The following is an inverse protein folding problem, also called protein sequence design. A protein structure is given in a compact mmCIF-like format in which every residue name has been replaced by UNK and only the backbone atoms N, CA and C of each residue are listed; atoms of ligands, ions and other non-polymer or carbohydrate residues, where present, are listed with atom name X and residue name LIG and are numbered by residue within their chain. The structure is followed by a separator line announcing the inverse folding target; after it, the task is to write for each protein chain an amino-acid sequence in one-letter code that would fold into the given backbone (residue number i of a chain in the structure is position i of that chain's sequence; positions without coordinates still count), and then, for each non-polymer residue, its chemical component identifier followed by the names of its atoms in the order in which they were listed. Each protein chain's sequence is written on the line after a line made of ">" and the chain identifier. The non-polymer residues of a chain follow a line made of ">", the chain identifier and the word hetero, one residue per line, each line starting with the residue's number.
data_IF_089050458525
#
_entry.id   IF_089050458525
#
_cell.length_a   1.000
_cell.length_b   1.000
_cell.length_c   1.000
_cell.angle_alpha   90.00
_cell.angle_beta   90.00
_cell.angle_gamma   90.00
#
_symmetry.space_group_name_H-M   'P 1'
#
loop_
_entity.id
_entity.type
_entity.pdbx_description
1 polymer ?
#
# COMPACT_ATOMS: atom_id res chain seq x y z
N UNK A 1 -4.77 -35.77 -11.69
CA UNK A 1 -4.03 -34.86 -11.11
C UNK A 1 -4.81 -34.38 -9.84
N UNK A 2 -4.50 -34.48 -8.91
CA UNK A 2 -5.50 -33.37 -7.34
C UNK A 2 -5.15 -32.28 -7.17
N UNK A 3 -6.63 -31.82 -7.52
CA UNK A 3 -6.41 -30.19 -7.25
C UNK A 3 -7.02 -29.93 -5.58
N UNK A 4 -5.89 -30.13 -5.22
CA UNK A 4 -5.77 -29.74 -3.64
C UNK A 4 -6.71 -28.19 -3.08
N UNK A 5 -7.60 -28.22 -3.05
CA UNK A 5 -8.39 -27.16 -2.80
C UNK A 5 -8.51 -27.03 -1.04
N UNK A 6 -7.88 -25.52 -1.03
CA UNK A 6 -7.60 -25.49 0.34
C UNK A 6 -8.45 -25.66 1.24
N UNK A 7 -8.18 -25.79 2.49
CA UNK A 7 -9.69 -26.51 3.24
C UNK A 7 -10.41 -25.05 3.96
N UNK A 8 -10.07 -24.07 3.54
CA UNK A 8 -10.96 -22.96 3.53
C UNK A 8 -11.93 -22.71 2.93
N UNK A 9 -13.23 -22.60 3.45
CA UNK A 9 -14.39 -22.41 2.41
C UNK A 9 -14.47 -20.80 2.72
N UNK A 10 -13.89 -20.10 1.49
CA UNK A 10 -13.87 -18.66 1.45
C UNK A 10 -15.24 -18.30 1.04
N UNK A 11 -15.81 -18.77 0.76
CA UNK A 11 -17.50 -18.39 0.41
C UNK A 11 -18.32 -18.19 1.68
N UNK A 12 -18.10 -18.88 2.62
CA UNK A 12 -18.46 -18.87 3.61
C UNK A 12 -18.05 -17.60 4.95
N UNK A 13 -16.74 -17.80 4.82
CA UNK A 13 -15.90 -15.86 5.34
C UNK A 13 -16.62 -14.62 4.76
N UNK A 14 -17.01 -14.83 3.37
CA UNK A 14 -16.82 -13.91 2.79
C UNK A 14 -18.70 -13.33 2.87
N UNK A 15 -19.38 -14.47 3.51
CA UNK A 15 -20.83 -13.96 3.61
C UNK A 15 -20.63 -13.35 5.22
N UNK A 16 -19.80 -13.48 5.85
CA UNK A 16 -19.95 -12.35 7.23
C UNK A 16 -19.88 -10.85 7.12
N UNK A 17 -20.31 -10.59 7.63
CA UNK A 17 -20.17 -9.30 7.25
C UNK A 17 -19.15 -8.20 8.01
N UNK A 18 -18.61 -8.93 8.98
CA UNK A 18 -17.62 -8.41 9.79
C UNK A 18 -15.83 -8.70 9.24
N UNK A 19 -16.10 -9.66 8.58
CA UNK A 19 -14.77 -10.23 7.14
C UNK A 19 -14.52 -9.29 6.12
N UNK A 20 -15.81 -8.81 5.57
CA UNK A 20 -16.00 -7.69 4.67
C UNK A 20 -15.96 -6.18 5.30
N UNK A 21 -16.04 -5.79 6.36
CA UNK A 21 -16.14 -4.02 6.83
C UNK A 21 -14.43 -4.40 6.85
N UNK A 22 -13.94 -5.52 7.60
CA UNK A 22 -12.21 -5.08 7.71
C UNK A 22 -11.60 -5.45 6.59
N UNK A 23 -12.09 -5.95 5.37
CA UNK A 23 -11.18 -5.95 4.11
C UNK A 23 -11.66 -4.57 3.21
N UNK A 24 -12.84 -3.88 3.65
CA UNK A 24 -13.39 -2.87 3.15
C UNK A 24 -12.59 -1.78 3.79
N UNK A 25 -12.47 -1.42 4.90
CA UNK A 25 -10.76 -0.97 5.54
C UNK A 25 -9.88 -1.00 5.00
N UNK A 26 -9.55 -2.42 4.73
CA UNK A 26 -7.73 -2.40 4.53
C UNK A 26 -7.87 -1.93 3.20
N UNK A 27 -8.89 -1.97 2.10
CA UNK A 27 -8.95 -1.92 0.21
C UNK A 27 -9.34 0.00 0.39
N UNK A 28 -9.80 0.44 1.52
CA UNK A 28 -9.93 1.72 1.22
C UNK A 28 -8.25 2.65 1.57
N UNK A 29 -7.73 1.88 2.53
CA UNK A 29 -6.42 2.87 2.57
C UNK A 29 -5.49 2.13 1.27
N UNK A 30 -5.34 1.21 0.65
CA UNK A 30 -4.32 0.99 -0.05
C UNK A 30 -5.24 1.47 -1.24
N UNK A 31 -6.41 1.64 -1.63
CA UNK A 31 -6.67 2.58 -2.91
C UNK A 31 -6.76 4.25 -2.43
N UNK A 32 -6.98 4.46 -1.65
CA UNK A 32 -6.52 6.08 -1.65
C UNK A 32 -4.53 6.35 -1.60
N UNK A 33 -4.31 4.95 -0.59
CA UNK A 33 -2.70 5.19 -0.96
C UNK A 33 -2.08 5.36 -2.99
N UNK A 34 -3.27 4.14 -3.58
CA UNK A 34 -2.78 3.84 -4.97
C UNK A 34 -3.02 4.99 -5.96
N UNK A 35 -3.71 5.78 -5.41
CA UNK A 35 -4.68 7.29 -5.82
C UNK A 35 -3.26 8.35 -5.90
N UNK A 36 -3.09 8.07 -4.28
CA UNK A 36 -1.86 9.23 -4.03
C UNK A 36 -0.61 9.11 -4.57
N UNK A 37 -0.05 7.94 -4.44
CA UNK A 37 0.95 7.29 -5.77
C UNK A 37 1.27 7.50 -6.95
N UNK A 38 -0.56 7.40 -7.78
CA UNK A 38 -0.40 7.73 -8.90
C UNK A 38 -0.05 9.25 -9.32
N UNK A 39 -1.11 9.87 -8.51
CA UNK A 39 -1.26 10.94 -8.29
C UNK A 39 0.42 11.90 -8.29
N UNK A 40 1.32 11.22 -7.69
CA UNK A 40 2.33 11.81 -6.90
C UNK A 40 3.79 11.04 -8.50
N UNK A 41 3.56 9.84 -8.91
CA UNK A 41 4.09 9.27 -9.91
C UNK A 41 4.32 10.06 -11.10
N UNK A 42 2.78 11.02 -11.29
CA UNK A 42 2.44 12.10 -12.70
C UNK A 42 2.88 13.36 -12.13
N UNK A 43 3.30 13.55 -11.33
CA UNK A 43 3.57 14.59 -10.45
C UNK A 43 4.81 14.99 -11.19
N UNK A 44 5.82 14.24 -11.25
CA UNK A 44 7.55 14.39 -11.78
C UNK A 44 7.06 15.03 -13.48
N UNK A 45 6.57 14.13 -14.64
CA UNK A 45 6.32 14.66 -15.83
C UNK A 45 6.06 16.56 -15.96
N UNK A 46 4.75 16.20 -14.94
CA UNK A 46 3.93 17.74 -14.77
C UNK A 46 5.03 18.64 -14.52
N UNK A 47 5.68 18.33 -13.10
CA UNK A 47 6.58 19.86 -12.86
C UNK A 47 7.30 19.58 -13.59
N UNK A 48 8.11 19.36 -14.25
CA UNK A 48 9.43 18.73 -15.88
C UNK A 48 8.83 19.83 -16.59
N UNK A 49 7.52 20.03 -16.76
CA UNK A 49 6.74 20.69 -18.14
C UNK A 49 6.59 21.93 -17.75
N UNK A 50 6.20 22.70 -16.12
CA UNK A 50 5.80 23.61 -15.71
C UNK A 50 7.01 24.51 -15.59
N UNK A 51 7.72 23.28 -14.20
CA UNK A 51 8.64 24.34 -13.79
C UNK A 51 9.99 23.29 -13.77
N UNK A 52 10.56 23.52 -15.24
CA UNK A 52 11.59 22.99 -15.63
C UNK A 52 13.13 23.74 -14.66
N UNK A 53 12.89 24.66 -14.36
CA UNK A 53 14.26 25.40 -13.52
C UNK A 53 14.23 24.81 -11.94
N UNK A 54 13.09 24.45 -11.42
CA UNK A 54 13.42 23.83 -10.63
C UNK A 54 13.62 22.43 -10.65
N UNK A 55 13.39 21.64 -11.25
CA UNK A 55 13.46 20.22 -11.68
C UNK A 55 15.09 20.07 -11.59
N UNK A 56 15.90 20.92 -12.73
CA UNK A 56 17.05 21.18 -12.63
C UNK A 56 18.08 21.56 -11.33
N UNK A 57 17.21 22.15 -10.21
CA UNK A 57 18.46 22.70 -9.77
C UNK A 57 19.01 21.81 -9.04
N UNK A 58 20.25 22.01 -9.15
CA UNK A 58 21.33 20.96 -8.30
C UNK A 58 21.36 21.24 -7.15
N UNK A 59 21.01 20.20 -6.08
CA UNK A 59 21.42 19.87 -4.46
C UNK A 59 22.69 19.37 -4.01
N UNK A 60 22.79 18.29 -4.60
CA UNK A 60 24.32 17.77 -4.71
C UNK A 60 25.19 17.51 -5.53
N UNK A 61 26.18 18.79 -5.78
CA UNK A 61 26.90 17.71 -7.17
C UNK A 61 25.58 17.86 -8.59
N UNK A 62 26.04 16.61 -9.20
CA UNK A 62 24.99 16.56 -10.20
C UNK A 62 23.67 15.84 -9.88
N UNK A 63 23.33 15.68 -8.92
CA UNK A 63 22.31 15.05 -8.07
C UNK A 63 21.47 16.45 -8.12
N UNK A 64 20.12 16.46 -9.04
CA UNK A 64 19.50 17.73 -9.22
C UNK A 64 17.78 17.26 -8.16
N UNK A 65 17.00 17.92 -8.02
CA UNK A 65 15.75 17.50 -7.54
C UNK A 65 14.43 16.88 -8.34
N UNK A 66 14.84 16.57 -9.83
CA UNK A 66 14.22 15.34 -10.35
C UNK A 66 14.64 14.26 -9.96
N UNK A 67 16.43 14.08 -9.67
CA UNK A 67 16.73 12.66 -8.62
C UNK A 67 16.27 12.34 -7.40
N UNK A 68 16.45 13.93 -7.14
CA UNK A 68 15.21 13.33 -5.17
C UNK A 68 14.12 12.85 -5.30
N UNK A 69 13.11 13.68 -6.30
CA UNK A 69 11.92 13.20 -6.38
C UNK A 69 12.04 11.56 -6.70
N UNK A 70 12.76 11.20 -7.61
CA UNK A 70 12.45 10.02 -8.14
C UNK A 70 12.91 8.70 -7.02
N UNK A 71 13.74 9.12 -6.27
CA UNK A 71 13.91 8.56 -5.21
C UNK A 71 13.06 8.12 -4.32
N UNK A 72 12.52 9.28 -3.51
CA UNK A 72 11.10 9.68 -2.94
C UNK A 72 10.18 8.58 -3.49
N UNK A 73 10.33 8.57 -4.44
CA UNK A 73 8.81 7.31 -4.77
C UNK A 73 9.00 5.90 -4.31
N UNK A 74 10.60 5.61 -4.17
CA UNK A 74 10.76 4.21 -3.41
C UNK A 74 10.26 3.84 -2.04
N UNK A 75 10.95 5.20 -1.42
CA UNK A 75 10.71 5.85 -0.06
C UNK A 75 9.16 5.10 0.07
N UNK A 76 8.44 6.15 -0.86
CA UNK A 76 7.22 5.81 -0.40
C UNK A 76 6.18 4.71 -0.60
N UNK A 77 7.13 3.86 -2.00
CA UNK A 77 6.39 2.78 -2.13
C UNK A 77 6.56 1.62 -0.73
N UNK A 78 7.90 2.13 -0.10
CA UNK A 78 8.14 0.91 0.81
C UNK A 78 7.24 1.53 2.58
N UNK A 79 6.99 2.70 2.80
CA UNK A 79 6.00 3.45 4.15
C UNK A 79 4.46 2.60 3.20
N UNK A 80 4.34 2.55 2.45
CA UNK A 80 2.82 1.99 2.05
C UNK A 80 3.03 0.45 2.38
N UNK A 81 4.12 0.02 1.91
CA UNK A 81 4.08 -1.48 2.22
C UNK A 81 3.92 -2.14 3.49
N UNK A 82 4.78 -1.40 4.60
CA UNK A 82 5.13 -1.02 5.61
C UNK A 82 3.84 -0.68 6.36
N UNK A 83 3.25 0.11 6.31
CA UNK A 83 1.89 0.61 6.32
C UNK A 83 1.07 -0.52 6.77
N UNK A 84 1.09 -1.24 5.67
CA UNK A 84 -0.12 -2.34 5.25
C UNK A 84 0.51 -3.42 6.13
N UNK A 85 1.43 -4.20 5.87
CA UNK A 85 2.49 -4.82 6.84
C UNK A 85 1.87 -5.00 8.39
N UNK A 86 1.80 -3.82 8.75
CA UNK A 86 1.79 -3.29 9.97
C UNK A 86 0.74 -3.28 10.55
N UNK A 87 -0.59 -3.20 9.50
CA UNK A 87 -1.89 -3.07 9.43
C UNK A 87 -2.35 -4.79 9.77
N UNK A 88 -1.82 -5.14 8.81
CA UNK A 88 -2.07 -6.95 8.54
C UNK A 88 -1.61 -7.27 10.20
N UNK A 89 -0.70 -7.20 10.32
CA UNK A 89 -0.20 -7.93 11.83
C UNK A 89 -1.44 -7.63 12.90
N UNK A 90 -1.94 -6.53 13.19
CA UNK A 90 -2.82 -5.98 14.02
C UNK A 90 -3.90 -7.30 13.70
N UNK A 91 -4.27 -7.18 12.87
CA UNK A 91 -5.63 -8.24 12.36
C UNK A 91 -5.36 -9.70 12.65
N UNK A 92 -4.12 -10.28 12.33
CA UNK A 92 -3.16 -11.28 12.74
C UNK A 92 -3.49 -11.92 14.24
N UNK A 93 -3.28 -10.79 15.19
CA UNK A 93 -3.31 -10.96 16.41
C UNK A 93 -4.68 -10.65 16.95
N UNK A 94 -5.90 -10.44 16.14
CA UNK A 94 -7.33 -10.07 16.54
C UNK A 94 -7.66 -11.74 16.17
N UNK A 95 -7.60 -12.21 15.09
CA UNK A 95 -7.93 -13.50 14.59
C UNK A 95 -7.01 -14.57 15.78
N UNK A 96 -5.81 -14.29 15.99
CA UNK A 96 -5.49 -15.19 17.34
C UNK A 96 -6.25 -15.04 18.61
N UNK A 97 -6.70 -14.12 18.59
CA UNK A 97 -7.47 -14.17 20.02
C UNK A 97 -8.51 -15.36 20.25
N UNK A 98 -9.44 -14.87 19.01
CA UNK A 98 -10.79 -15.66 18.84
C UNK A 98 -10.78 -16.85 18.89
N UNK A 99 -9.74 -17.54 18.44
CA UNK A 99 -9.06 -18.99 17.96
C UNK A 99 -8.86 -19.80 19.45
N UNK A 100 -8.38 -18.72 20.18
CA UNK A 100 -7.98 -19.19 21.69
C UNK A 100 -9.21 -19.21 22.45
N UNK A 101 -10.33 -18.65 22.23
CA UNK A 101 -11.45 -18.60 23.13
C UNK A 101 -12.40 -19.53 23.07
N UNK A 102 -12.35 -20.14 22.03
CA UNK A 102 -13.06 -21.26 21.56
C UNK A 102 -12.81 -22.50 21.75
N UNK A 103 -11.58 -22.89 22.64
CA UNK A 103 -11.09 -24.10 23.38
C UNK A 103 -11.10 -23.90 24.60
#
# INVERSE_FOLDING_TARGET
>A
MSDQKSPVNWDALEAKPEFRSLVSRKTRFIVSATIFFMAYYLALPVLVGWFPELMKTQVLGKVNIAYIFALSQFLMAWIIAFMYVRKASAWDKEAAAVIKDHH
#
